data_IF_711414577706
#
_entry.id   IF_711414577706
#
_cell.length_a   1.000
_cell.length_b   1.000
_cell.length_c   1.000
_cell.angle_alpha   90.00
_cell.angle_beta   90.00
_cell.angle_gamma   90.00
#
_symmetry.space_group_name_H-M   'P 1'
#
loop_
_entity.id
_entity.type
_entity.pdbx_description
1 polymer ?
#
# COMPACT_ATOMS: atom_id res chain seq x y z
N UNK A 1 36.77 5.07 -29.39
CA UNK A 1 36.34 3.90 -28.16
C UNK A 1 35.38 4.80 -27.23
N UNK A 2 33.57 4.85 -27.23
CA UNK A 2 32.84 5.04 -26.29
C UNK A 2 32.74 4.74 -24.92
N UNK A 3 33.60 4.88 -24.05
CA UNK A 3 32.99 4.68 -22.80
C UNK A 3 31.94 5.70 -21.98
N UNK A 4 30.58 5.06 -22.04
CA UNK A 4 29.60 5.73 -21.02
C UNK A 4 29.70 5.14 -20.35
N UNK A 5 30.31 6.22 -19.09
CA UNK A 5 30.08 6.27 -17.79
C UNK A 5 28.76 5.78 -17.44
N UNK A 6 28.71 4.13 -16.61
CA UNK A 6 27.30 3.84 -16.36
C UNK A 6 26.52 4.28 -15.17
N UNK A 7 26.96 5.70 -14.48
CA UNK A 7 26.99 6.25 -13.19
C UNK A 7 26.31 7.35 -13.73
N UNK A 8 24.95 7.97 -12.54
CA UNK A 8 23.76 8.53 -12.86
C UNK A 8 22.16 8.36 -13.30
N UNK A 9 21.80 7.31 -12.89
CA UNK A 9 20.40 7.88 -12.77
C UNK A 9 19.89 8.41 -11.48
N UNK A 10 20.14 10.12 -11.88
CA UNK A 10 19.66 10.96 -11.06
C UNK A 10 18.10 11.22 -10.83
N UNK A 11 17.77 10.65 -10.02
CA UNK A 11 15.74 10.33 -9.57
C UNK A 11 15.63 10.47 -10.74
N UNK A 12 14.29 9.64 -10.98
CA UNK A 12 13.44 9.54 -11.86
C UNK A 12 12.27 10.60 -11.14
N UNK A 13 11.89 11.54 -11.71
CA UNK A 13 10.53 12.30 -11.53
C UNK A 13 9.49 10.96 -11.89
N UNK A 14 8.77 10.27 -10.64
CA UNK A 14 7.75 9.26 -11.14
C UNK A 14 6.38 10.24 -11.20
N UNK A 15 5.79 10.34 -12.57
CA UNK A 15 4.84 11.57 -13.00
C UNK A 15 3.81 10.54 -12.39
N UNK A 16 4.03 9.08 -11.83
CA UNK A 16 2.86 8.59 -11.30
C UNK A 16 3.01 8.60 -9.86
N UNK A 17 2.05 8.45 -8.91
CA UNK A 17 1.45 8.30 -7.90
C UNK A 17 1.38 7.44 -7.58
N UNK A 18 2.04 6.29 -6.54
CA UNK A 18 1.75 4.84 -5.94
C UNK A 18 1.50 4.80 -4.70
N UNK A 19 0.02 3.79 -4.44
CA UNK A 19 -0.60 3.50 -3.28
C UNK A 19 -0.74 2.34 -2.98
N UNK A 20 -1.30 1.93 -1.85
CA UNK A 20 -2.34 0.97 -1.48
C UNK A 20 -3.52 1.20 -0.95
N UNK A 21 -3.95 0.13 -0.84
CA UNK A 21 -5.84 0.29 -0.28
C UNK A 21 -5.60 0.13 1.13
N UNK A 22 -5.96 0.89 2.19
CA UNK A 22 -6.12 0.68 3.73
C UNK A 22 -7.40 0.64 4.17
N UNK A 23 -7.81 0.39 5.29
CA UNK A 23 -9.17 1.04 5.77
C UNK A 23 -8.41 1.38 7.18
N UNK A 24 -9.41 2.76 7.39
CA UNK A 24 -8.72 3.77 8.51
C UNK A 24 -9.75 3.83 9.30
N UNK A 25 -10.14 4.00 10.74
CA UNK A 25 -10.89 4.31 11.69
C UNK A 25 -11.76 5.50 10.89
N UNK A 26 -12.96 5.38 10.98
CA UNK A 26 -14.03 5.92 10.48
C UNK A 26 -14.06 7.38 11.31
N UNK A 27 -13.23 9.05 10.54
CA UNK A 27 -13.59 10.06 11.07
C UNK A 27 -14.56 10.56 10.31
N UNK A 28 -15.86 11.30 10.48
CA UNK A 28 -17.06 11.73 10.09
C UNK A 28 -16.59 13.41 9.59
N UNK A 29 -15.94 14.06 10.25
CA UNK A 29 -15.22 15.40 9.42
C UNK A 29 -14.49 15.04 8.13
N UNK A 30 -13.56 13.99 7.95
CA UNK A 30 -12.91 13.65 6.85
C UNK A 30 -13.27 12.85 6.25
N UNK A 31 -14.18 11.85 6.68
CA UNK A 31 -14.33 10.37 5.18
C UNK A 31 -16.38 10.45 5.14
N UNK A 32 -16.16 10.24 3.56
CA UNK A 32 -17.95 10.90 3.42
C UNK A 32 -18.70 8.96 3.81
N UNK A 33 -20.23 9.59 4.48
CA UNK A 33 -20.67 8.14 5.09
C UNK A 33 -20.51 6.93 4.13
N UNK A 34 -20.73 7.43 2.74
CA UNK A 34 -21.09 5.87 2.09
C UNK A 34 -19.64 5.14 1.93
N UNK A 35 -18.39 5.82 3.01
CA UNK A 35 -17.44 4.78 3.41
C UNK A 35 -17.48 4.15 4.70
N UNK A 36 -18.30 4.44 5.12
CA UNK A 36 -18.62 3.91 6.26
C UNK A 36 -18.23 2.26 6.26
N UNK A 37 -18.22 1.56 6.83
CA UNK A 37 -18.05 0.14 7.01
C UNK A 37 -18.40 0.11 9.01
N UNK A 38 -18.92 -1.34 9.17
CA UNK A 38 -18.45 -1.81 10.65
C UNK A 38 -17.76 -2.90 10.68
N UNK A 39 -17.05 -3.01 11.63
CA UNK A 39 -16.07 -4.22 11.54
C UNK A 39 -15.83 -4.67 13.17
N UNK A 40 -16.92 -5.71 13.66
CA UNK A 40 -17.36 -5.92 14.70
C UNK A 40 -17.69 -4.47 15.43
N UNK A 41 -18.82 -3.78 15.50
CA UNK A 41 -19.13 -2.69 16.11
C UNK A 41 -17.92 -1.35 16.05
N UNK A 42 -16.66 -1.37 15.13
CA UNK A 42 -15.95 -0.58 15.42
C UNK A 42 -16.23 0.25 13.95
N UNK A 43 -16.16 1.38 13.92
CA UNK A 43 -16.77 2.11 12.44
C UNK A 43 -15.33 2.55 11.64
N UNK A 44 -15.10 2.02 10.38
CA UNK A 44 -13.88 2.20 9.74
C UNK A 44 -14.26 3.09 8.12
N UNK A 45 -13.59 3.54 7.76
CA UNK A 45 -13.71 3.94 6.30
C UNK A 45 -12.93 3.20 5.38
N UNK A 46 -13.76 2.53 4.59
CA UNK A 46 -12.88 1.24 3.19
C UNK A 46 -12.22 2.38 2.19
N UNK A 47 -11.89 1.58 1.23
CA UNK A 47 -11.27 1.94 0.31
C UNK A 47 -10.25 3.33 0.19
N UNK A 48 -9.35 3.61 1.29
CA UNK A 48 -8.96 4.87 1.46
C UNK A 48 -7.76 4.36 0.59
N UNK A 49 -7.21 5.63 -0.23
CA UNK A 49 -6.03 5.30 -0.62
C UNK A 49 -4.85 5.68 -0.29
N UNK A 50 -3.69 5.45 0.57
CA UNK A 50 -2.17 6.07 0.91
C UNK A 50 -1.31 5.81 0.08
N UNK A 51 -1.08 6.92 0.15
CA UNK A 51 0.14 7.35 -0.95
C UNK A 51 1.22 6.46 -0.47
N UNK A 52 2.40 5.77 -1.54
CA UNK A 52 3.36 5.33 -0.96
C UNK A 52 4.24 6.50 -0.66
N UNK A 53 5.79 6.77 0.22
CA UNK A 53 6.05 7.55 0.52
C UNK A 53 7.06 7.34 0.33
N UNK A 54 8.52 8.22 0.30
CA UNK A 54 9.96 7.91 -0.38
C UNK A 54 10.71 5.91 0.15
N UNK A 55 11.48 6.23 -0.94
CA UNK A 55 12.61 4.83 -0.51
C UNK A 55 13.50 4.65 0.92
N UNK A 56 12.54 3.29 1.64
CA UNK A 56 13.35 3.11 3.40
C UNK A 56 12.24 3.46 3.73
N UNK A 57 11.13 3.86 3.48
CA UNK A 57 10.01 4.31 4.98
C UNK A 57 9.10 2.53 5.87
N UNK A 58 8.76 2.90 6.54
CA UNK A 58 8.01 1.53 7.38
C UNK A 58 6.28 2.58 7.13
N UNK A 59 5.83 2.04 6.54
CA UNK A 59 3.98 2.62 6.75
C UNK A 59 3.29 1.96 7.14
N UNK A 60 3.13 1.84 8.66
CA UNK A 60 1.89 1.35 9.21
C UNK A 60 0.83 1.29 9.20
N UNK A 61 -0.15 0.08 8.47
CA UNK A 61 -1.25 -0.03 8.08
C UNK A 61 -2.39 -0.83 9.04
N UNK A 62 -3.52 -0.06 9.36
CA UNK A 62 -4.11 -0.04 10.10
C UNK A 62 -4.84 -1.63 10.75
N UNK A 63 -5.93 -1.24 11.57
CA UNK A 63 -6.50 -2.31 12.51
C UNK A 63 -7.11 -3.43 11.40
N UNK A 64 -6.89 -5.07 11.44
CA UNK A 64 -7.40 -5.69 10.71
C UNK A 64 -7.66 -7.01 11.61
N UNK A 65 -8.69 -7.78 11.37
CA UNK A 65 -9.23 -9.24 11.87
C UNK A 65 -9.78 -9.84 10.79
N UNK A 66 -8.38 -10.48 10.26
CA UNK A 66 -8.71 -12.10 9.32
C UNK A 66 -7.34 -12.61 9.78
N UNK A 67 -7.43 -13.57 9.54
CA UNK A 67 -6.21 -14.92 9.49
C UNK A 67 -5.38 -14.63 8.24
N UNK A 68 -5.61 -14.13 7.53
CA UNK A 68 -4.71 -12.88 6.39
C UNK A 68 -5.41 -11.83 6.00
N UNK A 69 -3.72 -10.98 5.95
CA UNK A 69 -4.05 -9.50 5.04
C UNK A 69 -3.76 -9.13 3.95
N UNK A 70 -4.63 -8.45 3.07
CA UNK A 70 -4.41 -8.33 2.11
C UNK A 70 -4.48 -6.54 1.93
N UNK A 71 -2.93 -6.27 0.86
CA UNK A 71 -2.55 -5.25 0.95
C UNK A 71 -2.47 -5.14 -1.04
N UNK A 72 -3.52 -4.05 -1.42
CA UNK A 72 -3.60 -4.11 -2.54
C UNK A 72 -2.66 -2.91 -2.95
N UNK A 73 -1.58 -3.02 -3.85
CA UNK A 73 -1.20 -1.80 -4.58
C UNK A 73 -1.64 -1.21 -6.07
N UNK A 74 -1.62 -0.37 -6.42
CA UNK A 74 -2.24 0.59 -7.45
C UNK A 74 -0.87 1.79 -7.71
N UNK A 75 -1.71 2.32 -8.94
CA UNK A 75 -1.16 3.69 -9.33
C UNK A 75 -1.92 4.60 -9.82
N UNK A 76 -2.02 5.94 -9.54
CA UNK A 76 -2.94 7.23 -9.82
C UNK A 76 -1.86 8.29 -10.64
N UNK A 77 -2.47 8.59 -11.44
CA UNK A 77 -2.61 9.84 -12.19
C UNK A 77 -2.42 11.11 -11.51
N UNK A 78 -3.15 10.97 -10.28
CA UNK A 78 -3.88 12.18 -9.39
C UNK A 78 -2.85 11.98 -8.19
N UNK A 79 -2.56 12.54 -8.04
CA UNK A 79 -1.44 12.84 -6.18
C UNK A 79 -1.95 13.02 -5.15
N UNK A 80 -3.27 13.57 -5.04
CA UNK A 80 -4.35 13.94 -4.44
C UNK A 80 -5.29 12.61 -4.22
N UNK A 81 -5.32 12.14 -4.93
CA UNK A 81 -5.96 10.74 -4.78
C UNK A 81 -6.53 10.23 -3.43
N UNK A 82 -7.67 10.26 -3.02
CA UNK A 82 -8.12 10.05 -1.61
C UNK A 82 -8.85 8.59 -1.34
N UNK A 83 -9.20 7.92 -2.84
CA UNK A 83 -9.89 6.60 -2.77
C UNK A 83 -9.46 5.83 -3.60
N UNK A 84 -9.18 4.46 -3.36
CA UNK A 84 -8.70 3.66 -4.09
C UNK A 84 -9.82 3.02 -5.25
N UNK A 85 -10.91 3.61 -5.14
CA UNK A 85 -12.08 3.87 -6.13
C UNK A 85 -12.24 5.11 -6.84
N UNK A 86 -11.43 6.19 -6.87
CA UNK A 86 -11.42 7.49 -8.01
C UNK A 86 -10.59 7.17 -8.95
N UNK A 87 -11.33 7.70 -10.25
CA UNK A 87 -11.11 7.43 -11.79
C UNK A 87 -10.24 7.81 -11.93
N UNK A 88 -9.29 7.95 -11.35
CA UNK A 88 -7.46 8.64 -11.67
C UNK A 88 -6.64 7.54 -11.04
N UNK A 89 -7.29 6.54 -10.07
CA UNK A 89 -6.76 5.31 -9.81
C UNK A 89 -6.92 4.11 -10.64
N UNK A 90 -5.62 2.94 -10.63
CA UNK A 90 -5.32 2.06 -11.79
C UNK A 90 -6.27 1.12 -10.96
N UNK A 91 -6.43 0.09 -12.19
CA UNK A 91 -6.58 -1.55 -11.23
C UNK A 91 -5.43 -1.90 -10.33
N UNK A 92 -5.39 -2.85 -9.50
CA UNK A 92 -4.86 -3.53 -8.75
C UNK A 92 -3.59 -4.20 -9.66
N UNK A 93 -2.22 -3.46 -9.85
CA UNK A 93 -0.91 -4.18 -10.21
C UNK A 93 -0.40 -4.65 -9.41
N UNK A 94 -0.58 -5.29 -7.99
CA UNK A 94 -0.01 -6.43 -6.90
C UNK A 94 -1.00 -6.95 -5.56
N UNK A 95 -0.47 -7.64 -5.40
CA UNK A 95 -1.27 -7.81 -3.57
C UNK A 95 -0.33 -8.77 -3.04
N UNK A 96 -0.41 -8.03 -1.91
CA UNK A 96 0.78 -9.01 -0.75
C UNK A 96 -0.72 -9.37 0.29
N UNK A 97 -0.52 -10.82 0.55
CA UNK A 97 -1.34 -11.54 1.63
C UNK A 97 -0.01 -11.89 2.59
N UNK A 98 -0.62 -11.15 3.86
CA UNK A 98 0.60 -11.79 5.09
C UNK A 98 -0.62 -12.71 6.09
N UNK A 99 -0.19 -13.78 6.18
CA UNK A 99 -0.95 -14.76 7.25
C UNK A 99 -0.97 -14.20 9.02
N UNK A 100 -1.93 -14.06 9.26
CA UNK A 100 -1.84 -13.39 10.35
C UNK A 100 -2.74 -14.14 11.55
N UNK A 101 -2.18 -15.45 11.79
CA UNK A 101 -2.67 -16.38 12.39
C UNK A 101 -3.30 -16.09 14.04
N UNK A 102 -2.36 -15.22 14.38
CA UNK A 102 -2.60 -14.61 15.85
C UNK A 102 -3.56 -13.89 16.04
N UNK A 103 -5.33 -14.50 16.50
CA UNK A 103 -6.35 -13.42 16.32
C UNK A 103 -6.32 -13.11 17.96
N UNK A 104 -5.92 -13.39 18.69
CA UNK A 104 -6.13 -12.75 19.99
C UNK A 104 -6.69 -11.34 20.59
N UNK A 105 -5.79 -10.34 19.82
CA UNK A 105 -5.72 -8.94 19.66
C UNK A 105 -6.93 -7.96 19.06
N UNK A 106 -7.90 -9.68 18.35
CA UNK A 106 -9.02 -8.83 17.62
C UNK A 106 -8.62 -7.90 16.35
N UNK A 107 -9.02 -6.34 16.40
CA UNK A 107 -8.77 -5.09 15.73
C UNK A 107 -7.54 -4.55 15.81
N UNK A 108 -6.67 -4.83 17.43
CA UNK A 108 -5.31 -4.34 17.83
C UNK A 108 -4.23 -4.53 16.51
N UNK A 109 -4.29 -5.50 15.48
CA UNK A 109 -3.13 -5.78 14.87
C UNK A 109 -2.37 -4.80 14.21
N UNK A 110 -1.11 -4.43 14.14
CA UNK A 110 -0.61 -3.93 12.91
C UNK A 110 0.28 -4.33 12.17
N UNK A 111 -0.45 -4.31 10.49
CA UNK A 111 0.42 -4.73 9.23
C UNK A 111 1.74 -3.24 9.24
N UNK A 112 3.07 -3.73 9.30
CA UNK A 112 3.82 -3.19 9.08
C UNK A 112 3.88 -3.24 7.39
N UNK A 113 4.20 -2.30 6.52
CA UNK A 113 4.41 -2.23 5.16
C UNK A 113 6.33 -2.00 4.80
N UNK A 114 7.04 -2.45 4.73
CA UNK A 114 8.20 -2.21 4.15
C UNK A 114 8.64 -1.88 2.83
N UNK A 115 9.06 -0.48 2.15
CA UNK A 115 8.75 -0.45 0.94
C UNK A 115 10.62 -0.29 0.41
N UNK A 116 10.68 -1.32 -0.34
CA UNK A 116 12.43 -1.19 -1.16
C UNK A 116 12.22 -0.57 -2.72
N UNK A 117 13.09 0.35 -3.35
CA UNK A 117 12.64 0.91 -4.09
C UNK A 117 13.94 0.59 -4.93
N UNK A 118 14.27 -0.82 -5.95
CA UNK A 118 15.27 -1.23 -6.65
C UNK A 118 14.78 -0.37 -7.94
N UNK A 119 16.21 -0.35 -8.60
CA UNK A 119 16.40 0.56 -10.18
C UNK A 119 14.79 0.07 -10.61
N UNK A 120 14.57 -0.63 -11.02
CA UNK A 120 13.45 -0.81 -11.63
C UNK A 120 12.33 -1.92 -11.67
N UNK A 121 12.35 -1.89 -9.62
CA UNK A 121 11.09 -2.84 -9.48
C UNK A 121 10.87 -1.94 -7.41
N UNK A 122 9.54 -2.23 -7.42
CA UNK A 122 9.30 -1.44 -6.23
C UNK A 122 9.19 -3.09 -5.25
N UNK A 123 9.93 -3.79 -4.33
CA UNK A 123 9.69 -4.30 -3.10
C UNK A 123 9.22 -4.10 -2.04
N UNK A 124 7.60 -4.47 -1.75
CA UNK A 124 6.58 -4.50 -0.61
C UNK A 124 6.50 -5.30 0.21
N UNK A 125 7.19 -5.49 1.27
CA UNK A 125 6.96 -6.87 2.60
C UNK A 125 5.75 -5.90 3.05
N UNK A 126 5.07 -6.49 3.18
CA UNK A 126 4.11 -6.90 4.26
C UNK A 126 4.17 -8.00 5.95
N UNK A 127 4.45 -7.10 6.94
CA UNK A 127 4.96 -7.62 7.77
C UNK A 127 3.69 -7.61 9.48
N UNK A 128 3.56 -8.97 9.53
CA UNK A 128 2.12 -8.72 10.72
C UNK A 128 3.37 -8.86 12.33
N UNK A 129 3.63 -7.85 12.74
CA UNK A 129 4.17 -7.65 14.43
C UNK A 129 3.73 -8.20 15.38
N UNK A 130 2.19 -8.97 15.24
CA UNK A 130 2.10 -10.14 16.59
C UNK A 130 2.76 -11.47 16.39
N UNK A 131 2.52 -12.06 14.93
CA UNK A 131 3.14 -13.19 14.29
C UNK A 131 4.87 -13.33 14.08
N UNK A 132 5.12 -12.34 13.49
CA UNK A 132 6.52 -11.83 12.91
C UNK A 132 6.77 -12.22 11.25
N UNK A 133 5.18 -12.89 11.10
CA UNK A 133 5.19 -13.15 9.60
C UNK A 133 5.10 -12.26 8.44
N UNK A 134 5.61 -12.63 7.68
CA UNK A 134 5.58 -11.64 6.77
C UNK A 134 5.48 -12.30 5.09
N UNK A 135 4.95 -11.23 4.33
CA UNK A 135 4.82 -11.27 2.85
C UNK A 135 5.19 -10.24 1.94
N UNK A 136 6.41 -10.78 0.97
CA UNK A 136 7.25 -9.96 0.21
C UNK A 136 6.07 -9.91 -1.41
N UNK A 137 6.09 -9.00 -2.33
CA UNK A 137 5.93 -9.11 -3.36
C UNK A 137 6.56 -7.91 -4.25
N UNK A 138 6.91 -8.10 -5.52
CA UNK A 138 7.85 -7.24 -6.11
C UNK A 138 6.78 -6.56 -7.51
N UNK A 139 6.61 -5.66 -7.38
CA UNK A 139 5.90 -4.74 -8.00
C UNK A 139 6.65 -4.08 -9.25
N UNK A 140 6.72 -4.53 -10.42
CA UNK A 140 7.52 -3.61 -11.48
C UNK A 140 6.31 -2.48 -12.08
N UNK A 141 6.86 -1.76 -12.32
CA UNK A 141 6.47 -0.17 -12.97
C UNK A 141 6.33 -0.07 -14.47
N UNK A 142 7.27 -0.83 -14.98
CA UNK A 142 7.93 -0.47 -16.33
C UNK A 142 7.06 -1.27 -17.35
N UNK A 143 5.50 -1.70 -16.76
CA UNK A 143 5.01 -2.16 -17.69
C UNK A 143 4.31 -0.50 -18.95
N UNK A 144 5.31 -0.24 -19.62
CA UNK A 144 4.86 0.27 -21.13
C UNK A 144 3.85 -0.17 -21.53
N UNK A 145 2.32 0.42 -21.86
CA UNK A 145 1.25 -0.05 -22.33
C UNK A 145 2.10 0.30 -23.79
N UNK A 146 2.40 -0.24 -24.60
CA UNK A 146 2.41 -0.07 -25.82
C UNK A 146 0.82 0.77 -26.28
#
# INVERSE_FOLDING_TARGET
MFGQRPDIVDSRIMSTTYGFKINRPFDPSLHPINKKHFVDGVAYCKDCFEVLVKENDIVRTGEKKSNSCKVQFFTSTDPDAKYSTDASVSNPIGEAVVESPDVAKGTKRMIDLAIEFGGTEIKATAIDRSSGNTATVYLDFLCNKD
#
